data_IF_344126930655
#
_entry.id   IF_344126930655
#
_cell.length_a   1.000
_cell.length_b   1.000
_cell.length_c   1.000
_cell.angle_alpha   90.00
_cell.angle_beta   90.00
_cell.angle_gamma   90.00
#
_symmetry.space_group_name_H-M   'P 1'
#
loop_
_entity.id
_entity.type
_entity.pdbx_description
1 polymer ?
#
# COMPACT_ATOMS: atom_id res chain seq x y z
N UNK A 1 1.61 79.37 -35.18
CA UNK A 1 2.63 79.31 -35.92
C UNK A 1 3.82 78.79 -35.82
N UNK A 2 4.41 77.65 -36.67
CA UNK A 2 4.71 77.62 -38.20
C UNK A 2 4.14 76.14 -38.21
N UNK A 3 3.04 76.43 -39.57
CA UNK A 3 2.66 75.02 -40.55
C UNK A 3 3.94 74.46 -40.96
N UNK A 4 3.87 72.99 -41.22
CA UNK A 4 3.35 72.43 -42.80
C UNK A 4 3.66 70.96 -43.39
N UNK A 5 2.82 70.30 -43.98
CA UNK A 5 3.62 69.03 -44.41
C UNK A 5 3.34 67.58 -44.10
N UNK A 6 2.08 66.72 -44.90
CA UNK A 6 1.75 65.77 -45.19
C UNK A 6 2.65 65.36 -45.71
N UNK A 7 3.39 63.72 -46.02
CA UNK A 7 3.61 62.75 -47.37
C UNK A 7 3.09 61.47 -46.79
N UNK A 8 2.65 60.83 -47.52
CA UNK A 8 2.15 59.18 -47.69
C UNK A 8 3.13 58.26 -48.51
N UNK A 9 3.41 57.31 -47.37
CA UNK A 9 4.35 56.31 -48.32
C UNK A 9 3.28 54.67 -48.33
N UNK A 10 3.17 54.31 -49.03
CA UNK A 10 2.10 53.26 -49.20
C UNK A 10 3.38 51.71 -49.77
N UNK A 11 3.58 50.60 -48.82
CA UNK A 11 4.03 49.49 -49.23
C UNK A 11 2.80 48.46 -48.31
N UNK A 12 2.13 47.81 -48.77
CA UNK A 12 1.92 46.80 -49.45
C UNK A 12 2.29 45.36 -49.25
N UNK A 13 1.01 44.46 -48.93
CA UNK A 13 0.27 42.91 -48.75
C UNK A 13 1.32 42.28 -47.68
N UNK A 14 0.78 41.47 -46.67
CA UNK A 14 0.62 40.14 -46.99
C UNK A 14 -0.39 39.54 -45.93
N UNK A 15 -1.51 38.89 -46.49
CA UNK A 15 -2.85 38.49 -45.93
C UNK A 15 -2.14 37.06 -45.33
N UNK A 16 -2.37 36.76 -43.75
CA UNK A 16 -2.47 35.53 -43.45
C UNK A 16 -3.22 34.87 -42.90
N UNK A 17 -3.91 33.98 -43.44
CA UNK A 17 -5.49 33.15 -42.75
C UNK A 17 -5.18 33.09 -41.57
N UNK A 18 -6.35 33.17 -40.66
CA UNK A 18 -6.61 32.47 -39.79
C UNK A 18 -6.91 30.97 -40.05
N UNK A 19 -5.95 29.70 -40.21
CA UNK A 19 -7.07 28.30 -39.83
C UNK A 19 -6.58 27.75 -38.47
N UNK A 20 -7.33 27.51 -38.00
CA UNK A 20 -7.45 26.99 -36.96
C UNK A 20 -7.06 25.04 -37.05
N UNK A 21 -6.29 24.73 -36.91
CA UNK A 21 -5.67 23.55 -36.65
C UNK A 21 -5.08 23.11 -35.13
N UNK A 22 -6.28 22.74 -34.86
CA UNK A 22 -5.80 21.59 -33.49
C UNK A 22 -5.28 20.11 -33.71
N UNK A 23 -3.70 20.32 -33.46
CA UNK A 23 -2.61 19.17 -34.00
C UNK A 23 -1.85 19.86 -33.73
N UNK A 24 -0.61 19.58 -33.28
CA UNK A 24 0.61 19.85 -32.98
C UNK A 24 0.70 20.75 -32.21
N UNK A 25 0.81 20.21 -30.94
CA UNK A 25 1.52 20.84 -29.73
C UNK A 25 2.29 19.99 -28.63
N UNK A 26 2.52 18.80 -29.38
CA UNK A 26 3.06 17.64 -29.02
C UNK A 26 4.67 17.70 -30.15
N UNK A 27 5.52 18.28 -29.96
CA UNK A 27 7.02 18.18 -30.43
C UNK A 27 7.92 19.35 -29.57
N UNK A 28 8.89 18.54 -29.40
CA UNK A 28 10.11 19.74 -29.01
C UNK A 28 10.75 20.17 -27.67
N UNK A 29 9.62 19.66 -26.48
CA UNK A 29 11.15 19.98 -25.85
C UNK A 29 11.95 18.91 -25.32
N UNK A 30 13.23 19.05 -25.66
CA UNK A 30 14.43 18.65 -26.42
C UNK A 30 14.47 17.58 -24.46
N UNK A 31 14.78 16.39 -24.72
CA UNK A 31 14.89 15.36 -23.81
C UNK A 31 16.04 15.27 -22.90
N UNK A 32 16.97 16.33 -23.20
CA UNK A 32 18.61 16.20 -22.55
C UNK A 32 18.06 16.56 -21.15
N UNK A 33 17.62 17.68 -20.72
CA UNK A 33 17.39 18.36 -19.38
C UNK A 33 16.87 17.66 -18.51
N UNK A 34 15.95 17.10 -18.88
CA UNK A 34 14.90 16.18 -18.24
C UNK A 34 15.63 14.95 -18.08
N UNK A 35 16.38 14.41 -18.80
CA UNK A 35 16.97 13.32 -18.36
C UNK A 35 18.49 14.03 -17.56
N UNK A 36 18.84 14.86 -17.61
CA UNK A 36 20.24 15.51 -16.68
C UNK A 36 19.48 15.47 -15.70
N UNK A 37 18.62 16.16 -15.40
CA UNK A 37 17.98 16.06 -13.89
C UNK A 37 17.20 14.74 -13.41
N UNK A 38 17.16 13.51 -14.14
CA UNK A 38 17.35 12.25 -14.00
C UNK A 38 18.53 12.11 -13.35
N UNK A 39 18.95 13.19 -12.29
CA UNK A 39 20.08 12.37 -11.49
C UNK A 39 20.68 10.88 -11.09
N UNK A 40 21.52 10.35 -11.48
CA UNK A 40 22.74 9.38 -10.92
C UNK A 40 22.96 9.75 -9.69
N UNK A 41 21.75 8.88 -8.93
CA UNK A 41 21.37 8.40 -7.92
C UNK A 41 21.23 6.90 -8.02
N UNK A 42 21.80 6.08 -7.60
CA UNK A 42 21.97 4.73 -7.18
C UNK A 42 20.35 3.70 -7.13
N UNK A 43 20.81 2.92 -8.15
CA UNK A 43 19.57 1.89 -7.87
C UNK A 43 19.21 1.51 -6.68
N UNK A 44 19.85 1.46 -5.56
CA UNK A 44 19.37 1.09 -4.13
C UNK A 44 17.96 1.97 -3.93
N UNK A 45 16.90 0.87 -4.15
CA UNK A 45 15.91 1.93 -3.10
C UNK A 45 15.64 0.30 -1.85
N UNK A 46 15.04 1.00 -0.45
CA UNK A 46 14.60 -0.14 0.43
C UNK A 46 14.52 -1.11 0.24
N UNK A 47 15.82 -2.41 0.94
CA UNK A 47 15.03 -3.99 0.06
C UNK A 47 15.23 -4.71 1.66
N UNK A 48 13.92 -4.52 3.14
CA UNK A 48 14.91 -5.01 3.97
C UNK A 48 14.25 -6.34 4.24
N UNK A 49 14.54 -7.83 4.72
CA UNK A 49 14.32 -8.94 4.72
C UNK A 49 12.69 -9.07 5.72
N UNK A 50 12.50 -7.83 6.20
CA UNK A 50 11.54 -7.96 7.29
C UNK A 50 10.48 -7.23 6.34
N UNK A 51 9.11 -7.07 7.04
CA UNK A 51 8.13 -6.31 6.67
C UNK A 51 8.35 -4.64 7.93
N UNK A 52 8.29 -3.71 7.40
CA UNK A 52 9.23 -2.26 8.20
C UNK A 52 8.16 -1.28 7.10
N UNK A 53 9.02 0.00 8.07
CA UNK A 53 8.46 1.46 7.15
C UNK A 53 9.68 1.36 5.91
N UNK A 54 9.48 2.21 5.24
CA UNK A 54 10.83 2.57 3.95
C UNK A 54 10.82 3.83 3.55
N UNK A 55 11.92 4.60 2.88
CA UNK A 55 11.85 6.17 2.67
C UNK A 55 12.10 5.92 1.33
N UNK A 56 12.47 5.30 1.02
CA UNK A 56 13.76 4.98 -0.55
C UNK A 56 12.54 4.18 -1.15
N UNK A 57 12.02 4.18 -2.49
CA UNK A 57 11.09 3.45 -3.30
C UNK A 57 11.32 3.12 -4.18
N UNK A 58 10.97 1.89 -5.14
CA UNK A 58 11.56 1.60 -6.33
C UNK A 58 10.91 2.58 -8.22
N UNK A 59 9.88 2.99 -7.67
CA UNK A 59 9.38 3.78 -8.54
C UNK A 59 9.50 5.62 -8.66
N UNK A 60 10.57 5.85 -8.01
CA UNK A 60 10.78 7.06 -7.26
C UNK A 60 11.14 8.08 -8.88
N UNK A 61 11.74 7.24 -9.55
CA UNK A 61 12.13 7.63 -11.49
C UNK A 61 11.12 7.48 -12.40
N UNK A 62 9.85 6.75 -11.96
CA UNK A 62 9.27 6.40 -12.87
C UNK A 62 8.65 7.46 -13.36
N UNK A 63 8.22 7.65 -14.68
CA UNK A 63 7.93 9.00 -15.29
C UNK A 63 6.32 9.05 -15.10
N UNK A 64 5.14 8.03 -14.98
CA UNK A 64 3.77 7.21 -15.00
C UNK A 64 3.24 8.10 -13.60
N UNK A 65 4.78 7.49 -12.26
CA UNK A 65 4.42 7.95 -10.85
C UNK A 65 4.23 9.49 -10.70
N UNK A 66 5.63 10.54 -11.45
CA UNK A 66 5.78 11.77 -11.27
C UNK A 66 5.05 12.56 -12.07
N UNK A 67 4.45 12.04 -13.45
CA UNK A 67 3.28 12.54 -13.79
C UNK A 67 2.29 12.24 -12.59
N UNK A 68 1.59 11.85 -12.28
CA UNK A 68 0.46 11.16 -11.49
C UNK A 68 0.84 12.27 -10.09
N UNK A 69 1.75 12.68 -9.61
CA UNK A 69 2.18 12.98 -8.45
C UNK A 69 2.45 14.61 -8.73
N UNK A 70 2.46 14.99 -9.87
CA UNK A 70 2.44 16.67 -10.37
C UNK A 70 0.59 16.98 -10.85
N UNK A 71 0.40 16.06 -11.37
CA UNK A 71 -1.40 16.18 -11.37
C UNK A 71 -1.99 16.31 -10.53
N UNK A 72 -2.23 15.10 -9.75
CA UNK A 72 -3.02 15.55 -8.33
C UNK A 72 -2.29 16.23 -7.18
N UNK A 73 -1.11 16.95 -7.27
CA UNK A 73 -0.28 17.80 -6.28
C UNK A 73 -0.32 17.05 -4.65
N UNK A 74 0.44 15.94 -5.52
CA UNK A 74 1.17 15.51 -4.54
C UNK A 74 2.59 15.01 -3.66
N UNK A 75 3.25 15.95 -3.99
CA UNK A 75 4.50 16.01 -3.55
C UNK A 75 5.27 15.41 -2.86
N UNK A 76 4.67 15.42 -1.57
CA UNK A 76 5.45 15.23 -0.43
C UNK A 76 5.22 13.14 -0.46
N UNK A 77 6.42 12.36 0.06
CA UNK A 77 6.04 10.86 0.96
C UNK A 77 5.42 11.56 2.45
N UNK A 78 4.08 10.92 2.37
CA UNK A 78 3.46 10.72 3.75
C UNK A 78 3.95 9.61 3.93
N UNK A 79 4.12 8.60 4.12
CA UNK A 79 4.54 7.09 4.50
C UNK A 79 4.39 6.10 3.56
N UNK A 80 5.73 5.39 3.28
CA UNK A 80 6.24 4.08 2.76
C UNK A 80 6.26 2.99 3.99
N UNK A 81 5.45 2.26 3.37
CA UNK A 81 6.18 0.48 3.57
C UNK A 81 5.69 -0.79 2.78
N UNK A 82 7.02 -1.89 3.32
CA UNK A 82 7.17 -2.89 2.36
C UNK A 82 6.33 -4.01 3.53
N UNK A 83 5.61 -5.28 2.93
CA UNK A 83 5.29 -6.16 3.25
C UNK A 83 5.70 -7.20 2.60
N UNK A 84 6.75 -7.96 3.54
CA UNK A 84 7.50 -9.05 2.99
C UNK A 84 6.70 -10.39 2.72
N UNK A 85 6.81 -11.30 1.71
CA UNK A 85 5.58 -12.29 1.64
C UNK A 85 6.47 -13.06 1.98
N UNK A 86 6.46 -13.72 3.36
CA UNK A 86 7.31 -14.84 3.70
C UNK A 86 6.74 -16.31 3.13
N UNK A 87 7.85 -17.14 2.10
CA UNK A 87 6.61 -18.41 1.41
C UNK A 87 5.42 -18.33 0.99
N UNK A 88 5.65 -17.46 0.08
CA UNK A 88 4.09 -16.90 -0.49
C UNK A 88 3.80 -18.44 -1.13
N UNK A 89 2.30 -19.02 -0.25
CA UNK A 89 1.94 -19.92 -0.69
C UNK A 89 1.04 -19.69 -2.00
N UNK A 90 1.02 -20.96 -2.84
CA UNK A 90 0.34 -21.19 -4.62
C UNK A 90 -0.69 -19.94 -4.68
N UNK A 91 -0.18 -19.42 -5.91
CA UNK A 91 -1.49 -18.33 -5.99
C UNK A 91 -1.46 -16.85 -5.04
N UNK A 92 -0.36 -16.76 -4.14
CA UNK A 92 -1.11 -15.55 -3.28
C UNK A 92 -0.35 -14.51 -3.66
N UNK A 93 0.99 -14.32 -4.87
CA UNK A 93 1.82 -13.88 -5.25
C UNK A 93 0.79 -12.96 -6.16
N UNK A 94 0.31 -14.03 -7.13
CA UNK A 94 -0.50 -13.53 -8.40
C UNK A 94 -1.72 -12.48 -8.10
N UNK A 95 -2.52 -13.01 -6.69
CA UNK A 95 -3.83 -12.42 -6.39
C UNK A 95 -2.74 -10.94 -5.80
N UNK A 96 -2.11 -11.05 -4.97
CA UNK A 96 -1.31 -9.45 -4.42
C UNK A 96 -0.92 -8.68 -5.45
N UNK A 97 -0.06 -9.16 -6.29
CA UNK A 97 0.29 -8.31 -7.96
C UNK A 97 -0.95 -8.12 -8.42
N UNK A 98 -1.98 -8.42 -8.49
CA UNK A 98 -3.40 -8.16 -8.96
C UNK A 98 -4.21 -7.16 -8.67
N UNK A 99 -4.18 -7.47 -6.61
CA UNK A 99 -4.70 -6.32 -6.13
C UNK A 99 -3.99 -4.73 -5.59
N UNK A 100 -2.52 -5.13 -5.63
CA UNK A 100 -1.79 -3.88 -5.66
C UNK A 100 -1.89 -2.96 -7.05
N UNK A 101 -1.77 -3.80 -8.19
CA UNK A 101 -2.16 -3.22 -9.49
C UNK A 101 -3.60 -2.13 -9.65
N UNK A 102 -4.79 -2.54 -8.66
CA UNK A 102 -5.84 -2.44 -8.47
C UNK A 102 -5.97 -0.82 -7.58
N UNK A 103 -5.01 -0.89 -6.49
CA UNK A 103 -4.89 0.35 -5.43
C UNK A 103 -4.16 1.28 -6.52
N UNK A 104 -3.14 0.95 -7.19
CA UNK A 104 -2.17 1.97 -7.66
C UNK A 104 -2.37 3.00 -8.26
N UNK A 105 -2.16 4.03 -8.00
CA UNK A 105 -2.29 5.24 -8.90
C UNK A 105 -4.16 5.68 -7.92
N UNK A 106 -4.43 5.29 -7.10
CA UNK A 106 -5.87 6.00 -6.67
C UNK A 106 -5.35 7.31 -5.63
N UNK A 107 -6.63 7.55 -6.19
CA UNK A 107 -6.26 9.22 -5.19
C UNK A 107 -7.64 9.24 -4.17
N UNK A 108 -7.60 9.84 -3.32
CA UNK A 108 -8.19 9.63 -2.40
C UNK A 108 -8.66 11.12 -2.02
N UNK A 109 -9.86 12.02 -2.06
CA UNK A 109 -10.00 13.18 -2.23
C UNK A 109 -10.27 13.93 -0.41
N UNK A 110 -9.62 14.67 -0.16
CA UNK A 110 -10.10 15.39 1.17
C UNK A 110 -11.41 14.89 1.74
N UNK A 111 -11.73 14.59 2.70
CA UNK A 111 -12.38 13.92 3.43
C UNK A 111 -13.28 12.38 3.01
N UNK A 112 -12.72 12.06 1.32
CA UNK A 112 -13.62 10.68 1.04
C UNK A 112 -12.85 9.82 2.07
N UNK A 113 -13.61 8.14 1.88
CA UNK A 113 -13.12 7.40 2.40
C UNK A 113 -12.69 6.80 1.77
N UNK A 114 -11.62 5.87 1.45
CA UNK A 114 -10.91 4.52 1.05
C UNK A 114 -11.50 3.62 1.47
N UNK A 115 -12.14 2.38 0.66
CA UNK A 115 -12.33 0.92 0.78
C UNK A 115 -11.84 0.19 0.03
N UNK A 116 -11.03 -0.80 0.88
CA UNK A 116 -10.97 -1.65 -0.03
C UNK A 116 -11.25 -2.63 -0.56
N UNK A 117 -12.81 -3.34 -0.37
CA UNK A 117 -13.71 -3.83 -0.79
C UNK A 117 -14.07 -3.28 -1.36
N UNK A 118 -14.28 -1.66 -2.05
CA UNK A 118 -15.00 -1.01 -2.72
C UNK A 118 -14.31 -0.89 -4.05
N UNK A 119 -12.74 -0.96 -3.34
CA UNK A 119 -12.06 -0.49 -4.82
C UNK A 119 -11.35 -2.45 -5.13
N UNK A 120 -10.82 -3.38 -4.74
CA UNK A 120 -10.51 -4.12 -4.83
C UNK A 120 -11.24 -5.37 -5.60
N UNK A 121 -12.41 -5.81 -4.21
CA UNK A 121 -13.64 -6.70 -4.28
C UNK A 121 -14.60 -6.70 -5.48
N UNK A 122 -15.00 -7.19 -5.39
CA UNK A 122 -15.44 -8.70 -5.25
C UNK A 122 -14.05 -9.68 -5.38
N UNK A 123 -13.74 -10.40 -4.61
CA UNK A 123 -12.10 -11.17 -4.92
C UNK A 123 -12.29 -12.38 -5.61
N UNK A 124 -13.13 -11.95 -7.17
CA UNK A 124 -13.27 -13.48 -7.57
C UNK A 124 -12.52 -14.02 -8.77
N UNK A 125 -12.64 -15.05 -9.79
CA UNK A 125 -11.79 -15.79 -10.49
C UNK A 125 -12.37 -14.51 -12.22
N UNK A 126 -13.89 -14.26 -12.19
CA UNK A 126 -13.92 -13.14 -13.09
C UNK A 126 -13.50 -11.79 -13.15
N UNK A 127 -12.90 -11.59 -11.95
CA UNK A 127 -12.16 -10.24 -11.26
C UNK A 127 -10.70 -10.45 -11.60
N UNK A 128 -10.20 -11.64 -11.94
CA UNK A 128 -8.71 -11.75 -12.26
C UNK A 128 -7.97 -12.53 -11.21
N UNK A 129 -8.97 -12.76 -10.16
CA UNK A 129 -8.68 -13.41 -8.63
C UNK A 129 -8.21 -14.76 -8.94
N UNK A 130 -7.05 -15.62 -8.16
CA UNK A 130 -6.81 -16.69 -8.13
C UNK A 130 -7.17 -17.81 -7.16
N UNK A 131 -7.40 -18.99 -6.92
CA UNK A 131 -7.35 -19.39 -5.49
C UNK A 131 -6.22 -19.49 -5.29
N UNK A 132 -5.74 -19.62 -3.74
CA UNK A 132 -4.82 -18.95 -3.24
C UNK A 132 -5.29 -18.98 -1.52
N UNK A 133 -4.40 -19.58 -0.46
CA UNK A 133 -4.28 -19.55 0.75
C UNK A 133 -4.66 -18.50 1.46
N UNK A 134 -5.97 -18.76 2.47
CA UNK A 134 -6.28 -17.58 2.86
C UNK A 134 -6.36 -18.32 4.53
N UNK A 135 -5.96 -17.73 5.88
CA UNK A 135 -6.13 -17.85 7.06
C UNK A 135 -7.59 -17.83 7.41
N UNK A 136 -8.44 -18.65 7.59
CA UNK A 136 -10.02 -18.49 8.03
C UNK A 136 -10.21 -19.62 9.30
N UNK A 137 -10.90 -19.18 10.26
CA UNK A 137 -11.55 -20.44 11.13
C UNK A 137 -10.24 -20.97 11.51
N UNK A 138 -9.22 -20.54 12.00
CA UNK A 138 -8.05 -21.23 12.78
C UNK A 138 -7.27 -22.31 11.97
N UNK A 139 -7.53 -22.24 10.31
CA UNK A 139 -7.11 -23.34 9.47
C UNK A 139 -6.47 -22.33 8.24
N UNK A 140 -5.80 -23.17 7.59
CA UNK A 140 -5.26 -22.62 5.64
C UNK A 140 -6.35 -23.40 5.51
N UNK A 141 -6.75 -22.27 4.47
CA UNK A 141 -8.29 -22.94 3.53
C UNK A 141 -7.68 -22.29 2.05
N UNK A 142 -7.98 -22.78 0.84
CA UNK A 142 -7.52 -22.06 -0.42
C UNK A 142 -8.98 -21.63 -0.16
N UNK A 143 -9.27 -20.40 -0.98
CA UNK A 143 -9.94 -19.54 -1.49
C UNK A 143 -9.85 -18.78 -2.58
N UNK A 144 -10.69 -18.09 -3.30
CA UNK A 144 -10.28 -16.50 -4.62
C UNK A 144 -10.07 -16.20 -3.62
N UNK A 145 -9.19 -15.16 -4.27
CA UNK A 145 -8.43 -13.84 -3.72
C UNK A 145 -7.70 -14.15 -2.88
N UNK A 146 -6.99 -15.50 -2.38
CA UNK A 146 -6.13 -15.63 -1.23
C UNK A 146 -4.84 -14.44 -1.07
N UNK A 147 -4.47 -13.69 0.03
CA UNK A 147 -3.43 -13.44 -0.29
C UNK A 147 -3.68 -11.58 0.06
N UNK A 148 -4.86 -11.27 0.04
CA UNK A 148 -5.55 -9.74 -0.37
C UNK A 148 -5.41 -9.41 1.22
N UNK A 149 -5.46 -10.07 2.01
CA UNK A 149 -5.38 -9.33 3.03
C UNK A 149 -4.03 -8.59 3.16
N UNK A 150 -2.83 -9.11 2.97
CA UNK A 150 -1.53 -8.38 3.07
C UNK A 150 -1.53 -6.88 2.44
N UNK A 151 -2.65 -6.80 1.13
CA UNK A 151 -3.20 -4.93 1.11
C UNK A 151 -3.69 -4.46 2.23
N UNK A 152 -4.27 -4.63 3.45
CA UNK A 152 -5.24 -4.26 4.32
C UNK A 152 -4.13 -3.81 4.96
N UNK A 153 -3.65 -5.19 5.36
CA UNK A 153 -2.63 -4.57 6.55
C UNK A 153 -1.18 -3.45 6.42
N UNK A 154 -1.03 -3.51 4.37
CA UNK A 154 -0.03 -2.71 4.23
C UNK A 154 -0.86 -1.03 4.44
N UNK A 155 -1.91 -1.28 3.49
CA UNK A 155 -2.85 0.26 4.05
C UNK A 155 -2.84 0.81 5.26
N UNK A 156 -3.22 -0.09 6.40
CA UNK A 156 -3.11 0.38 7.68
C UNK A 156 -1.95 0.78 8.39
N UNK A 157 -0.97 0.18 7.84
CA UNK A 157 -0.18 0.62 8.62
C UNK A 157 0.13 1.77 7.75
N UNK A 158 -0.04 1.89 6.38
CA UNK A 158 0.34 3.56 5.79
C UNK A 158 -0.52 4.44 6.31
N UNK A 159 -2.17 4.13 6.78
CA UNK A 159 -2.95 5.52 7.15
C UNK A 159 -2.77 5.64 8.56
N UNK A 160 -2.25 4.37 9.60
CA UNK A 160 -1.86 4.57 10.87
C UNK A 160 -0.40 6.12 10.53
N UNK A 161 0.74 5.77 9.72
CA UNK A 161 1.59 6.47 10.02
C UNK A 161 1.82 7.61 9.35
N UNK A 162 0.73 7.83 8.79
CA UNK A 162 -0.07 9.47 7.60
C UNK A 162 -0.80 9.29 8.82
N UNK A 163 -0.96 9.58 10.02
CA UNK A 163 -2.40 9.86 11.20
C UNK A 163 -3.40 9.55 10.41
N UNK A 164 -3.67 9.42 9.12
CA UNK A 164 -5.38 9.26 8.82
C UNK A 164 -6.26 8.62 10.18
N UNK A 165 -7.51 8.84 9.64
CA UNK A 165 -8.72 8.42 10.56
C UNK A 165 -8.94 6.54 10.18
N UNK A 166 -9.07 5.93 10.67
CA UNK A 166 -8.91 4.49 10.99
C UNK A 166 -10.86 4.41 11.30
N UNK A 167 -11.47 4.39 9.65
CA UNK A 167 -12.85 3.99 9.68
C UNK A 167 -13.03 2.51 10.00
N UNK A 168 -12.85 1.40 9.45
CA UNK A 168 -13.06 0.58 10.11
C UNK A 168 -11.77 -0.41 9.83
N UNK A 169 -11.10 -1.60 10.61
CA UNK A 169 -10.27 -2.09 10.77
C UNK A 169 -10.55 -3.24 11.49
N UNK A 170 -10.49 -4.64 11.06
CA UNK A 170 -10.61 -5.65 11.87
C UNK A 170 -9.12 -6.52 11.88
N UNK A 171 -8.57 -7.24 13.13
CA UNK A 171 -7.26 -7.92 13.07
C UNK A 171 -8.04 -9.08 12.44
N UNK A 172 -6.71 -10.28 12.19
CA UNK A 172 -6.96 -11.51 12.02
C UNK A 172 -7.12 -12.45 12.94
N UNK A 173 -8.25 -13.45 12.88
CA UNK A 173 -8.71 -14.53 14.11
C UNK A 173 -7.27 -15.16 14.93
N UNK A 174 -6.22 -15.19 13.96
CA UNK A 174 -4.66 -15.89 14.48
C UNK A 174 -3.85 -14.79 14.43
N UNK A 175 -2.39 -14.53 15.11
CA UNK A 175 -1.16 -14.22 14.64
C UNK A 175 -0.69 -14.03 13.01
N UNK A 176 -0.27 -13.66 12.27
CA UNK A 176 0.28 -13.55 11.13
C UNK A 176 1.31 -13.23 11.60
N UNK A 177 2.85 -13.31 10.46
CA UNK A 177 4.29 -13.62 10.19
C UNK A 177 4.72 -12.75 10.04
N UNK A 178 4.44 -11.65 9.41
CA UNK A 178 4.61 -10.63 8.46
C UNK A 178 4.39 -8.69 9.06
N UNK A 179 3.64 -9.35 10.12
CA UNK A 179 3.62 -7.92 10.71
C UNK A 179 3.61 -7.99 12.52
N UNK A 180 4.13 -7.29 13.51
CA UNK A 180 3.41 -7.23 14.98
C UNK A 180 2.35 -7.60 15.17
N UNK A 181 2.20 -8.17 16.51
CA UNK A 181 0.70 -7.94 16.86
C UNK A 181 -0.49 -6.64 17.02
N UNK A 182 -1.21 -6.24 16.55
CA UNK A 182 -2.04 -5.09 16.81
C UNK A 182 -1.99 -4.68 15.32
N UNK A 183 -0.60 -4.47 14.44
CA UNK A 183 -0.32 -3.36 13.34
C UNK A 183 -1.22 -5.03 12.05
N UNK A 184 -1.46 -5.58 12.07
CA UNK A 184 -2.25 -6.43 11.16
C UNK A 184 -4.03 -5.27 10.63
N UNK A 185 -4.38 -5.97 9.41
CA UNK A 185 -6.11 -5.55 8.95
C UNK A 185 -6.25 -6.81 8.32
N UNK A 186 -7.70 -7.32 8.29
CA UNK A 186 -8.13 -8.57 7.79
C UNK A 186 -9.35 -8.07 6.88
N UNK A 187 -9.62 -8.70 5.52
CA UNK A 187 -10.88 -8.48 4.61
C UNK A 187 -11.23 -9.40 4.52
N UNK A 188 -12.80 -9.56 4.15
CA UNK A 188 -13.39 -10.49 3.50
C UNK A 188 -14.67 -10.10 2.55
N UNK A 189 -14.64 -10.14 1.66
CA UNK A 189 -16.06 -9.62 0.66
C UNK A 189 -17.13 -9.62 0.79
N UNK A 190 -17.60 -8.53 1.62
CA UNK A 190 -19.26 -8.64 1.77
C UNK A 190 -19.50 -8.52 3.25
N UNK A 191 -18.16 -8.94 4.46
CA UNK A 191 -18.16 -8.80 5.88
C UNK A 191 -17.17 -8.00 6.60
N UNK A 192 -16.23 -7.77 5.87
CA UNK A 192 -15.44 -7.06 6.93
C UNK A 192 -14.25 -6.49 5.42
N UNK A 193 -13.99 -4.86 6.08
CA UNK A 193 -13.40 -4.41 4.75
C UNK A 193 -12.16 -3.45 5.74
N UNK A 194 -11.50 -2.80 5.42
CA UNK A 194 -10.63 -1.92 5.59
C UNK A 194 -10.97 -0.74 5.33
N UNK A 195 -11.10 0.47 5.93
CA UNK A 195 -11.36 1.97 5.55
C UNK A 195 -10.60 2.79 6.11
N UNK A 196 -10.54 4.03 5.48
CA UNK A 196 -9.58 4.90 6.17
C UNK A 196 -10.19 6.34 5.01
N UNK A 197 -10.19 7.30 6.48
CA UNK A 197 -10.79 8.52 5.97
C UNK A 197 -9.33 9.54 5.25
N UNK A 198 -9.35 10.22 4.24
CA UNK A 198 -8.78 11.71 4.01
C UNK A 198 -8.94 12.76 5.26
N UNK A 199 -7.98 12.64 6.24
CA UNK A 199 -8.34 13.76 6.77
C UNK A 199 -7.81 15.02 6.57
N UNK A 200 -7.03 14.87 5.75
CA UNK A 200 -5.89 16.10 5.21
C UNK A 200 -6.39 17.05 4.49
N UNK A 201 -6.15 18.31 4.06
CA UNK A 201 -6.66 19.10 3.09
C UNK A 201 -6.30 18.83 1.95
N UNK A 202 -5.42 18.32 1.49
CA UNK A 202 -4.96 17.96 0.08
C UNK A 202 -5.15 16.40 -0.30
N UNK A 203 -5.37 15.77 -1.88
CA UNK A 203 -5.01 14.70 -2.28
C UNK A 203 -4.17 13.73 -1.48
N UNK A 204 -4.44 12.67 -1.16
CA UNK A 204 -3.18 11.25 -0.89
C UNK A 204 -3.97 10.45 -2.54
N UNK A 205 -2.54 10.54 -2.71
CA UNK A 205 -2.07 9.39 -3.96
C UNK A 205 -1.22 8.22 -3.21
N UNK A 206 -1.94 6.64 -3.84
CA UNK A 206 -1.73 5.78 -3.50
C UNK A 206 -1.14 5.08 -4.61
N UNK A 207 0.58 4.79 -4.55
CA UNK A 207 1.48 3.86 -5.23
C UNK A 207 2.01 2.60 -4.50
N UNK A 208 1.84 1.75 -5.47
CA UNK A 208 2.24 0.53 -5.52
C UNK A 208 2.79 -0.49 -6.41
N UNK A 209 3.79 -1.20 -5.79
CA UNK A 209 4.73 -2.48 -6.79
C UNK A 209 4.72 -3.59 -5.61
N UNK A 210 4.67 -4.49 -6.69
CA UNK A 210 4.99 -6.20 -6.23
C UNK A 210 6.37 -6.30 -6.92
N UNK A 211 7.31 -6.71 -6.08
CA UNK A 211 8.73 -6.59 -6.68
C UNK A 211 9.29 -7.98 -5.87
N UNK A 212 9.86 -8.95 -6.39
CA UNK A 212 9.82 -10.48 -6.08
C UNK A 212 8.77 -10.83 -5.17
N UNK A 213 9.13 -11.16 -3.92
CA UNK A 213 7.76 -11.04 -2.75
C UNK A 213 7.96 -10.28 -1.95
N UNK A 214 8.06 -8.87 -2.45
CA UNK A 214 8.04 -7.16 -1.42
C UNK A 214 6.75 -6.62 -1.92
N UNK A 215 6.12 -6.37 -1.07
CA UNK A 215 4.85 -5.26 -1.88
C UNK A 215 5.41 -4.19 -1.66
N UNK A 216 5.58 -3.31 -1.63
CA UNK A 216 5.84 -1.88 -1.87
C UNK A 216 4.76 -1.22 -1.71
N UNK A 217 4.33 -0.16 -1.16
CA UNK A 217 3.23 1.06 -0.74
C UNK A 217 3.88 2.37 -0.75
N UNK A 218 3.41 3.23 -0.84
CA UNK A 218 3.14 5.03 -0.51
C UNK A 218 2.44 5.36 -0.24
N UNK A 219 1.94 6.09 0.42
CA UNK A 219 0.65 7.40 0.11
C UNK A 219 1.66 8.22 -0.01
N UNK A 220 1.19 9.36 -0.60
CA UNK A 220 1.65 11.04 -1.44
C UNK A 220 0.47 11.79 -1.01
N UNK A 221 0.94 13.34 0.12
CA UNK A 221 0.10 13.80 -0.68
C UNK A 221 0.67 15.30 -0.14
N UNK A 222 0.20 16.42 0.66
CA UNK A 222 0.27 17.66 0.28
C UNK A 222 1.37 18.51 1.46
N UNK A 223 1.41 17.66 2.74
CA UNK A 223 2.08 18.01 3.82
C UNK A 223 2.68 16.82 4.50
N UNK A 224 3.99 17.25 4.93
CA UNK A 224 4.87 15.82 6.06
C UNK A 224 3.63 16.05 7.58
N UNK A 225 3.52 14.53 7.41
CA UNK A 225 2.86 13.75 8.44
C UNK A 225 3.90 13.65 9.87
N UNK A 226 3.29 13.63 10.72
CA UNK A 226 3.64 13.67 12.58
C UNK A 226 4.82 12.44 12.30
N UNK A 227 5.38 12.63 13.10
CA UNK A 227 5.85 11.30 13.62
C UNK A 227 5.27 10.35 14.30
N UNK A 228 4.78 9.12 13.98
CA UNK A 228 4.15 8.10 14.56
C UNK A 228 4.80 6.68 15.07
N UNK A 229 5.01 6.68 16.61
CA UNK A 229 5.73 5.68 17.12
C UNK A 229 4.29 4.29 17.84
N UNK A 230 4.13 3.19 17.50
CA UNK A 230 3.37 2.15 18.01
C UNK A 230 4.11 1.94 19.54
N UNK A 231 3.01 1.61 20.48
CA UNK A 231 3.16 1.12 21.54
C UNK A 231 2.35 -0.30 21.99
N UNK A 232 2.83 -0.98 22.04
CA UNK A 232 1.94 -2.29 22.66
C UNK A 232 2.27 -3.59 23.60
N UNK A 233 0.72 -3.53 24.26
CA UNK A 233 0.93 -4.01 25.59
C UNK A 233 0.13 -5.52 25.41
N UNK A 234 1.34 -6.32 25.58
CA UNK A 234 0.99 -7.79 25.64
C UNK A 234 0.06 -8.10 27.15
N UNK A 235 -1.30 -8.27 27.08
CA UNK A 235 -1.78 -8.71 28.07
C UNK A 235 -2.31 -10.27 28.75
N UNK A 236 -1.71 -10.98 27.41
CA UNK A 236 -2.69 -12.50 27.17
C UNK A 236 -1.24 -13.06 26.58
N UNK A 237 -0.99 -14.52 27.14
CA UNK A 237 -0.39 -15.21 25.70
C UNK A 237 -1.33 -16.43 25.90
N UNK A 238 -1.36 -16.89 24.46
CA UNK A 238 -1.65 -18.52 24.72
C UNK A 238 -0.77 -19.66 23.83
N UNK A 239 -0.57 -20.65 24.28
CA UNK A 239 0.86 -21.12 23.82
C UNK A 239 0.14 -22.15 22.52
N UNK A 240 0.48 -22.23 21.28
CA UNK A 240 0.10 -22.86 20.09
C UNK A 240 0.06 -24.18 20.87
N UNK A 241 -0.93 -25.48 20.45
CA UNK A 241 -1.13 -26.60 20.32
C UNK A 241 -0.92 -27.01 19.26
N UNK A 242 -0.61 -28.35 19.38
CA UNK A 242 -0.28 -29.54 18.01
C UNK A 242 -1.37 -30.02 17.49
N UNK A 243 -1.40 -29.98 16.12
CA UNK A 243 -2.23 -30.64 14.84
C UNK A 243 -1.82 -31.73 14.16
N UNK A 244 -1.59 -33.20 14.45
CA UNK A 244 -1.48 -34.18 13.81
C UNK A 244 -2.15 -34.64 12.29
N UNK A 245 -1.57 -34.57 11.32
CA UNK A 245 -2.05 -34.75 9.93
C UNK A 245 -1.29 -36.04 9.55
N UNK A 246 -2.17 -37.16 9.15
CA UNK A 246 -1.98 -38.30 8.72
C UNK A 246 -1.09 -38.04 7.05
N UNK A 247 -0.14 -38.70 7.11
CA UNK A 247 1.10 -38.85 6.04
C UNK A 247 1.24 -40.15 5.89
N UNK A 248 0.57 -41.02 4.69
CA UNK A 248 0.96 -42.63 4.54
C UNK A 248 2.35 -42.87 4.12
N UNK A 249 3.14 -41.60 3.66
CA UNK A 249 4.22 -41.95 2.78
C UNK A 249 5.67 -41.42 3.78
N UNK A 250 5.51 -41.36 5.19
CA UNK A 250 6.64 -41.08 5.52
C UNK A 250 6.28 -42.54 6.60
N UNK A 251 7.96 -42.87 7.30
CA UNK A 251 8.02 -44.29 7.78
C UNK A 251 7.09 -44.37 9.22
N UNK A 252 6.95 -45.45 9.28
CA UNK A 252 6.00 -45.77 11.08
C UNK A 252 7.21 -44.92 11.99
N UNK A 253 6.61 -43.53 12.85
CA UNK A 253 7.47 -42.90 13.82
C UNK A 253 7.80 -41.60 13.63
N UNK A 254 8.00 -41.33 12.15
CA UNK A 254 8.28 -40.07 11.09
C UNK A 254 7.13 -38.93 11.77
N UNK A 255 8.15 -37.75 12.02
CA UNK A 255 7.44 -36.78 12.08
C UNK A 255 7.78 -35.59 11.59
N UNK A 256 7.33 -34.98 10.55
CA UNK A 256 7.72 -33.71 9.78
C UNK A 256 6.73 -32.50 10.16
N UNK A 257 7.54 -31.02 10.70
CA UNK A 257 6.60 -29.96 11.26
C UNK A 257 6.99 -29.57 9.47
N UNK A 258 4.96 -29.50 9.17
CA UNK A 258 4.66 -28.62 7.92
C UNK A 258 5.01 -27.07 8.48
N UNK A 259 3.91 -26.93 9.18
CA UNK A 259 3.65 -25.25 10.17
C UNK A 259 4.04 -24.87 11.18
N UNK A 260 5.39 -24.19 11.71
CA UNK A 260 5.33 -23.81 13.01
C UNK A 260 4.53 -22.92 13.50
N UNK A 261 4.35 -23.92 14.81
CA UNK A 261 2.72 -22.65 15.58
C UNK A 261 3.00 -21.55 16.17
N UNK A 262 2.13 -20.60 16.13
CA UNK A 262 2.81 -19.20 16.70
C UNK A 262 1.94 -18.87 17.55
N UNK A 263 2.16 -18.55 18.91
CA UNK A 263 1.84 -17.76 19.70
C UNK A 263 0.57 -16.91 19.71
N UNK A 264 -0.76 -17.10 20.63
CA UNK A 264 -1.69 -16.76 20.68
C UNK A 264 -1.65 -15.25 21.53
N UNK A 265 -1.96 -13.94 21.37
CA UNK A 265 -2.17 -12.95 22.46
C UNK A 265 -3.51 -11.84 22.34
N UNK A 266 -3.46 -11.53 23.80
CA UNK A 266 -4.71 -10.14 23.75
C UNK A 266 -3.95 -9.22 23.52
N UNK A 267 -3.71 -8.35 22.80
CA UNK A 267 -2.84 -7.16 22.79
C UNK A 267 -3.73 -5.40 22.66
N UNK A 268 -3.38 -5.16 23.76
CA UNK A 268 -3.73 -3.36 23.63
C UNK A 268 -2.81 -2.30 22.84
N UNK A 269 -3.44 -1.96 22.13
CA UNK A 269 -1.93 -0.60 21.00
C UNK A 269 -2.35 0.47 21.59
N UNK A 270 -1.36 1.20 21.17
CA UNK A 270 -1.73 2.81 20.92
C UNK A 270 -0.25 2.83 20.43
N UNK A 271 -0.75 4.09 19.96
CA UNK A 271 0.40 5.45 19.00
C UNK A 271 0.69 6.54 19.46
N UNK A 272 1.59 6.70 19.76
CA UNK A 272 1.94 8.22 20.43
C UNK A 272 2.48 9.23 18.69
N UNK A 273 1.90 10.58 19.09
CA UNK A 273 2.01 10.68 17.60
C UNK A 273 2.95 12.14 18.01
N UNK A 274 4.29 12.61 17.66
CA UNK A 274 4.65 13.60 17.50
C UNK A 274 4.66 14.87 16.24
N UNK A 275 3.84 15.48 16.83
CA UNK A 275 3.95 16.64 15.56
C UNK A 275 4.68 17.96 15.84
N UNK A 276 4.58 18.36 14.13
CA UNK A 276 6.29 18.78 13.97
C UNK A 276 5.92 20.33 14.86
N UNK A 277 5.49 20.99 15.61
CA UNK A 277 5.46 21.80 16.70
C UNK A 277 5.49 21.48 17.56
N UNK A 278 5.96 20.36 18.18
CA UNK A 278 6.67 19.71 19.43
C UNK A 278 5.32 19.06 20.18
N UNK A 279 4.21 19.42 19.74
CA UNK A 279 3.13 18.57 20.17
C UNK A 279 2.84 17.11 20.37
N UNK A 280 2.49 16.69 21.44
CA UNK A 280 2.85 15.26 21.53
C UNK A 280 0.98 14.61 21.77
N UNK A 281 0.81 13.60 21.19
CA UNK A 281 -0.38 12.89 21.49
C UNK A 281 -0.49 11.48 21.51
N UNK A 282 -1.70 10.56 22.32
CA UNK A 282 -1.31 9.52 22.41
C UNK A 282 -2.81 8.86 21.83
N UNK A 283 -2.46 7.73 20.62
CA UNK A 283 -3.83 7.59 20.61
C UNK A 283 -4.31 6.11 21.02
N UNK A 284 -5.76 5.38 21.25
CA UNK A 284 -6.13 4.45 21.68
C UNK A 284 -6.33 3.49 20.41
N UNK A 285 -5.54 2.34 20.11
CA UNK A 285 -5.72 1.97 18.75
C UNK A 285 -6.88 0.13 19.13
N UNK A 286 -6.92 0.27 20.29
CA UNK A 286 -8.12 -0.97 20.51
C UNK A 286 -7.27 -1.89 21.13
N UNK A 287 -7.85 -3.22 21.15
CA UNK A 287 -7.73 -4.69 21.45
C UNK A 287 -7.87 -5.32 20.51
N UNK A 288 -7.39 -5.83 20.14
CA UNK A 288 -6.29 -7.41 18.93
C UNK A 288 -6.35 -8.96 19.73
N UNK A 289 -7.38 -9.52 19.60
CA UNK A 289 -7.35 -10.89 20.16
C UNK A 289 -7.21 -11.93 19.41
N UNK A 290 -5.59 -12.35 19.27
CA UNK A 290 -4.67 -13.46 18.14
C UNK A 290 -5.83 -15.24 19.20
N UNK A 291 -6.23 -16.39 18.94
CA UNK A 291 -6.08 -17.39 19.06
C UNK A 291 -4.69 -18.02 18.63
N UNK A 292 -3.96 -18.75 19.34
CA UNK A 292 -2.57 -19.09 18.62
C UNK A 292 -3.13 -20.14 17.80
N UNK A 293 -2.14 -19.85 16.58
CA UNK A 293 -1.95 -21.34 15.39
C UNK A 293 -1.10 -22.35 15.86
N UNK A 294 -1.55 -23.24 15.75
CA UNK A 294 -1.18 -24.67 16.11
C UNK A 294 0.00 -25.56 15.37
N UNK A 295 0.95 -25.88 15.78
CA UNK A 295 1.86 -26.58 15.06
C UNK A 295 1.44 -27.64 14.30
N UNK A 296 1.59 -27.39 12.50
CA UNK A 296 1.24 -29.05 11.89
C UNK A 296 2.01 -29.91 11.77
N UNK A 297 2.17 -31.19 12.46
CA UNK A 297 2.92 -32.31 12.15
C UNK A 297 2.45 -33.34 11.56
N UNK A 298 2.78 -33.49 10.05
CA UNK A 298 2.72 -34.88 9.15
C UNK A 298 3.37 -36.20 10.03
N UNK A 299 2.65 -37.33 10.35
CA UNK A 299 3.34 -38.66 10.54
C UNK A 299 2.28 -39.55 9.94
N UNK A 300 2.63 -40.95 10.36
CA UNK A 300 2.23 -41.85 9.50
C UNK A 300 1.31 -43.07 10.98
#
# INVERSE_FOLDING_TARGET
MKKLFCLILVFSLLTINISYASSIYYKDVKNSELQILLNKIDKNYDNPDVSSEVTNLPWRNDSKFLYSKEKYNTPILMAAYVAVLKNPLPGEEANVKHAASMVKEKVIKPGDVFSQNKTIGPYTKERGFKEGSSYSAGKIVMSEGGGVCKIATTLYNLAVLSNLEIVERYNHSMPINYVPYGQDATVFYGSKDFRFKNTTDGNILIWSELIGNKLYMGFYGTKNPPKVTWDHIITERREPGKKYIKNESLKKGEMIEKIKGLEGATVKSTITIEYLNGDISVKNMGISRYNALPFIIETN
#
